data_IF_618912691292
#
_entry.id   IF_618912691292
#
_cell.length_a   1.000
_cell.length_b   1.000
_cell.length_c   1.000
_cell.angle_alpha   90.00
_cell.angle_beta   90.00
_cell.angle_gamma   90.00
#
_symmetry.space_group_name_H-M   'P 1'
#
loop_
_entity.id
_entity.type
_entity.pdbx_description
1 polymer ?
#
# COMPACT_ATOMS: atom_id res chain seq x y z
N UNK A 1 17.63 -12.81 33.19
CA UNK A 1 16.40 -11.46 34.00
C UNK A 1 16.90 -10.46 32.86
N UNK A 2 17.92 -10.20 32.80
CA UNK A 2 18.45 -9.07 31.98
C UNK A 2 18.21 -8.94 30.70
N UNK A 3 18.28 -9.85 29.87
CA UNK A 3 17.63 -10.07 28.92
C UNK A 3 16.24 -10.24 28.23
N UNK A 4 15.40 -10.48 28.98
CA UNK A 4 14.39 -10.14 29.15
C UNK A 4 13.74 -9.05 29.43
N UNK A 5 14.15 -8.17 29.87
CA UNK A 5 14.13 -7.09 30.24
C UNK A 5 14.23 -5.85 29.27
N UNK A 6 15.36 -6.34 28.03
CA UNK A 6 15.94 -5.66 26.89
C UNK A 6 14.53 -6.06 25.64
N UNK A 7 14.60 -7.32 25.83
CA UNK A 7 13.64 -7.62 24.87
C UNK A 7 11.87 -7.18 25.54
N UNK A 8 11.27 -7.14 26.61
CA UNK A 8 10.14 -6.14 26.51
C UNK A 8 10.04 -4.81 26.39
N UNK A 9 11.34 -3.85 26.70
CA UNK A 9 11.74 -2.16 26.61
C UNK A 9 11.72 -2.06 24.86
N UNK A 10 12.42 -3.11 24.18
CA UNK A 10 12.13 -2.96 22.49
C UNK A 10 10.75 -2.99 22.45
N UNK A 11 9.84 -4.31 22.53
CA UNK A 11 8.53 -4.56 21.71
C UNK A 11 7.59 -3.12 22.42
N UNK A 12 8.38 -2.34 23.58
CA UNK A 12 6.79 -1.41 23.70
C UNK A 12 7.66 -0.30 23.45
N UNK A 13 9.09 0.31 22.88
CA UNK A 13 9.29 1.05 22.31
C UNK A 13 8.65 1.31 20.05
N UNK A 14 8.71 -0.55 19.77
CA UNK A 14 8.16 -0.58 19.21
C UNK A 14 6.48 -0.43 18.84
N UNK A 15 5.39 -0.68 19.64
CA UNK A 15 4.63 -0.59 20.07
C UNK A 15 3.95 1.04 19.90
N UNK A 16 4.97 2.09 20.69
CA UNK A 16 4.75 3.50 20.93
C UNK A 16 4.70 3.81 19.36
N UNK A 17 5.93 3.37 18.42
CA UNK A 17 6.14 3.91 17.20
C UNK A 17 4.93 4.29 16.44
N UNK A 18 4.55 2.86 16.11
CA UNK A 18 3.91 2.34 15.44
C UNK A 18 2.22 3.02 15.82
N UNK A 19 2.07 3.29 17.07
CA UNK A 19 0.85 3.60 17.76
C UNK A 19 0.76 5.34 16.97
N UNK A 20 1.96 5.95 17.93
CA UNK A 20 2.29 7.46 17.12
C UNK A 20 1.97 7.51 15.63
N UNK A 21 2.41 6.64 14.67
CA UNK A 21 2.57 6.37 13.24
C UNK A 21 0.75 6.63 12.66
N UNK A 22 0.27 5.36 13.85
CA UNK A 22 -1.31 5.59 12.92
C UNK A 22 -1.81 6.51 13.63
N UNK A 23 -1.95 6.75 14.36
CA UNK A 23 -2.37 8.61 15.19
C UNK A 23 -1.50 9.59 14.33
N UNK A 24 -0.59 9.98 13.56
CA UNK A 24 -0.30 10.86 13.03
C UNK A 24 -0.71 10.50 11.62
N UNK A 25 -0.98 10.11 10.99
CA UNK A 25 -1.40 9.65 9.82
C UNK A 25 -3.09 9.71 10.03
N UNK A 26 -3.51 8.86 10.96
CA UNK A 26 -4.68 9.37 10.88
C UNK A 26 -5.55 10.51 11.12
N UNK A 27 -4.50 11.34 12.23
CA UNK A 27 -4.73 13.14 12.56
C UNK A 27 -4.72 13.95 11.13
N UNK A 28 -3.25 13.55 10.14
CA UNK A 28 -3.64 13.89 9.35
C UNK A 28 -3.81 13.96 7.70
N UNK A 29 -4.92 12.69 7.55
CA UNK A 29 -5.86 12.51 6.89
C UNK A 29 -7.19 12.95 7.12
N UNK A 30 -7.34 13.27 8.44
CA UNK A 30 -8.21 13.53 9.03
C UNK A 30 -8.70 15.49 8.70
N UNK A 31 -6.95 15.87 8.96
CA UNK A 31 -7.20 17.33 8.48
C UNK A 31 -7.03 18.05 7.56
N UNK A 32 -6.41 16.75 6.25
CA UNK A 32 -6.81 16.96 4.57
C UNK A 32 -7.97 16.80 4.41
N UNK A 33 -8.68 15.68 5.00
CA UNK A 33 -10.42 16.26 4.54
C UNK A 33 -11.34 17.09 4.98
N UNK A 34 -10.87 17.99 6.16
CA UNK A 34 -11.29 18.92 6.52
C UNK A 34 -11.61 19.87 5.64
N UNK A 35 -12.31 19.53 4.51
CA UNK A 35 -12.38 20.72 3.36
C UNK A 35 -13.79 21.45 3.56
N UNK A 36 -13.83 22.61 3.98
CA UNK A 36 -14.65 23.87 3.48
C UNK A 36 -16.26 22.95 3.14
N UNK A 37 -17.06 22.92 3.99
CA UNK A 37 -18.07 22.92 4.23
C UNK A 37 -19.98 22.69 2.83
N UNK A 38 -18.90 22.38 1.94
CA UNK A 38 -19.29 21.93 0.59
C UNK A 38 -19.48 19.65 0.55
N UNK A 39 -20.51 19.49 -0.10
CA UNK A 39 -20.99 18.32 0.05
C UNK A 39 -19.91 17.92 -0.90
N UNK A 40 -18.94 16.93 -0.50
CA UNK A 40 -18.30 16.23 -1.25
C UNK A 40 -18.99 14.87 -2.66
N UNK A 41 -18.62 16.10 -3.32
CA UNK A 41 -19.19 14.84 -5.05
C UNK A 41 -19.07 14.21 -4.91
N UNK A 42 -19.23 12.17 -5.95
CA UNK A 42 -18.72 11.49 -6.33
C UNK A 42 -17.27 11.47 -6.48
N UNK A 43 -17.60 12.31 -7.59
CA UNK A 43 -15.93 12.98 -8.34
C UNK A 43 -15.16 13.21 -7.31
N UNK A 44 -14.92 14.11 -6.12
CA UNK A 44 -14.22 14.72 -5.42
C UNK A 44 -13.91 13.54 -4.88
N UNK A 45 -14.68 12.94 -4.22
CA UNK A 45 -14.01 11.63 -3.34
C UNK A 45 -13.32 10.44 -4.12
N UNK A 46 -13.79 10.02 -5.13
CA UNK A 46 -12.89 8.87 -6.11
C UNK A 46 -12.26 9.43 -6.67
N UNK A 47 -11.79 11.03 -7.50
CA UNK A 47 -10.95 11.46 -8.50
C UNK A 47 -9.96 12.39 -7.50
N UNK A 48 -10.38 12.77 -6.46
CA UNK A 48 -9.36 13.75 -5.85
C UNK A 48 -9.57 14.83 -6.35
N UNK A 49 -10.90 15.34 -7.10
CA UNK A 49 -11.07 16.99 -7.47
C UNK A 49 -10.46 16.94 -8.85
N UNK A 50 -9.21 15.79 -9.10
CA UNK A 50 -8.80 16.34 -10.35
C UNK A 50 -7.18 16.96 -9.92
N UNK A 51 -7.37 17.28 -8.88
CA UNK A 51 -6.53 18.40 -8.13
C UNK A 51 -4.96 18.06 -8.18
N UNK A 52 -4.55 16.65 -7.97
CA UNK A 52 -3.21 15.78 -7.55
C UNK A 52 -2.70 16.77 -8.71
N UNK A 53 -1.18 16.98 -8.20
CA UNK A 53 0.09 17.14 -8.79
C UNK A 53 0.61 15.84 -9.34
N UNK A 54 1.19 16.05 -10.19
CA UNK A 54 1.75 14.63 -10.95
C UNK A 54 3.07 13.96 -10.16
N UNK A 55 3.60 14.64 -9.47
CA UNK A 55 4.46 14.15 -8.29
C UNK A 55 4.10 13.22 -7.11
N UNK A 56 2.68 13.71 -6.56
CA UNK A 56 1.71 13.12 -5.83
C UNK A 56 1.22 11.52 -6.34
N UNK A 57 0.83 11.51 -7.65
CA UNK A 57 0.29 10.57 -8.50
C UNK A 57 1.09 9.91 -8.36
N UNK A 58 2.43 9.66 -8.87
CA UNK A 58 3.62 9.23 -8.73
C UNK A 58 4.28 8.35 -7.40
N UNK A 59 3.72 9.44 -5.88
CA UNK A 59 4.43 8.78 -5.04
C UNK A 59 2.93 8.13 -4.38
N UNK A 60 1.91 8.30 -4.93
CA UNK A 60 0.61 7.15 -4.71
C UNK A 60 0.41 5.73 -5.17
N UNK A 61 1.36 6.02 -6.29
CA UNK A 61 1.07 4.60 -7.39
C UNK A 61 2.55 4.04 -6.71
N UNK A 62 3.45 4.78 -6.12
CA UNK A 62 4.49 3.48 -5.69
C UNK A 62 4.02 3.09 -4.60
N UNK A 63 3.04 3.68 -3.43
CA UNK A 63 3.22 3.37 -1.97
C UNK A 63 1.32 2.34 -2.31
N UNK A 64 1.00 2.38 -3.38
CA UNK A 64 -0.32 1.73 -3.54
C UNK A 64 0.38 0.28 -3.82
N UNK A 65 1.38 0.28 -4.43
CA UNK A 65 2.10 -0.76 -5.38
C UNK A 65 2.80 -1.70 -4.43
N UNK A 66 3.60 -0.82 -3.08
CA UNK A 66 4.74 -1.83 -1.96
C UNK A 66 3.68 -1.66 -0.81
N UNK A 67 3.87 -3.45 -0.27
CA UNK A 67 2.62 -3.64 0.86
C UNK A 67 3.48 -4.58 1.28
N UNK A 68 2.94 -5.30 2.56
CA UNK A 68 3.37 -6.09 3.13
C UNK A 68 4.09 -7.67 2.57
N UNK A 69 3.33 -7.89 1.69
CA UNK A 69 3.49 -8.62 0.33
C UNK A 69 4.91 -8.20 -0.72
N UNK A 70 5.34 -7.55 -0.41
CA UNK A 70 6.39 -6.90 -1.59
C UNK A 70 7.76 -6.94 -0.04
N UNK A 71 7.51 -6.43 1.07
CA UNK A 71 8.58 -6.81 2.05
C UNK A 71 8.62 -8.04 2.78
N UNK A 72 8.10 -8.80 2.91
CA UNK A 72 7.98 -9.80 3.72
C UNK A 72 7.95 -11.09 2.75
N UNK A 73 6.58 -11.11 1.70
CA UNK A 73 6.29 -12.12 0.44
C UNK A 73 7.22 -12.35 -0.13
N UNK A 74 7.96 -11.11 -0.32
CA UNK A 74 9.35 -11.25 -1.97
C UNK A 74 10.80 -11.29 -0.83
N UNK A 75 10.76 -10.80 -0.12
CA UNK A 75 12.36 -11.32 0.87
C UNK A 75 12.67 -12.69 1.04
N UNK A 76 11.42 -13.15 1.74
CA UNK A 76 11.41 -14.54 1.54
C UNK A 76 11.07 -15.92 0.34
N UNK A 77 11.10 -15.32 -0.65
CA UNK A 77 11.30 -15.47 -2.10
C UNK A 77 12.26 -15.40 -2.19
N UNK A 78 13.00 -13.94 -2.03
CA UNK A 78 14.25 -13.76 -2.05
C UNK A 78 15.46 -14.74 -1.67
N UNK A 79 15.07 -15.46 -0.55
CA UNK A 79 16.23 -16.17 -0.04
C UNK A 79 15.85 -17.90 -0.46
N UNK A 80 14.87 -17.97 -1.31
CA UNK A 80 14.47 -19.05 -1.78
C UNK A 80 15.21 -19.04 -3.46
N UNK A 81 14.86 -18.04 -4.10
CA UNK A 81 14.66 -18.46 -5.54
C UNK A 81 16.25 -17.12 -5.89
N UNK A 82 16.55 -16.61 -4.88
CA UNK A 82 17.86 -16.15 -5.21
C UNK A 82 17.02 -14.29 -5.79
N UNK A 83 18.01 -13.37 -6.81
CA UNK A 83 17.77 -12.72 -7.23
C UNK A 83 16.86 -12.61 -8.69
N UNK A 84 16.58 -13.83 -9.06
CA UNK A 84 15.67 -14.19 -10.08
C UNK A 84 14.15 -13.54 -9.88
N UNK A 85 13.69 -13.08 -8.56
CA UNK A 85 12.64 -12.62 -7.95
C UNK A 85 12.36 -10.93 -8.40
N UNK A 86 13.26 -10.51 -8.58
CA UNK A 86 13.60 -9.04 -8.99
C UNK A 86 12.89 -9.09 -10.47
N UNK A 87 12.92 -9.97 -11.16
CA UNK A 87 12.43 -9.56 -12.65
C UNK A 87 11.37 -9.16 -12.95
N UNK A 88 10.34 -9.79 -11.34
CA UNK A 88 8.97 -10.12 -11.08
C UNK A 88 8.69 -8.57 -11.34
N UNK A 89 9.45 -7.37 -10.78
CA UNK A 89 9.01 -5.66 -10.14
C UNK A 89 9.71 -5.40 -11.55
N UNK A 90 10.76 -5.61 -11.93
CA UNK A 90 11.34 -5.15 -13.15
C UNK A 90 10.70 -5.34 -14.35
N UNK A 91 9.76 -6.64 -14.50
CA UNK A 91 8.86 -6.44 -15.62
C UNK A 91 7.61 -5.33 -15.58
N UNK A 92 7.28 -5.54 -14.36
CA UNK A 92 6.27 -4.58 -13.84
C UNK A 92 6.56 -2.81 -14.57
N UNK A 93 7.77 -3.06 -13.64
CA UNK A 93 7.72 -1.26 -14.57
C UNK A 93 7.76 -1.30 -15.55
N UNK A 94 8.68 -2.04 -17.19
CA UNK A 94 8.02 -2.29 -18.07
C UNK A 94 6.78 -2.11 -18.74
N UNK A 95 5.82 -2.63 -18.31
CA UNK A 95 4.71 -2.57 -18.28
C UNK A 95 4.14 -1.19 -18.13
N UNK A 96 4.29 -1.09 -17.25
CA UNK A 96 3.46 0.34 -16.70
C UNK A 96 3.94 1.58 -17.67
N UNK A 97 5.62 1.57 -18.32
CA UNK A 97 6.04 2.48 -19.04
C UNK A 97 5.21 2.61 -20.37
N UNK A 98 5.14 1.06 -20.96
CA UNK A 98 3.85 1.10 -22.18
C UNK A 98 2.46 1.23 -21.90
N UNK A 99 2.15 1.70 -20.93
CA UNK A 99 0.64 1.72 -20.54
C UNK A 99 0.74 3.39 -20.49
N UNK A 100 1.41 3.86 -19.62
CA UNK A 100 1.74 5.33 -19.63
C UNK A 100 2.01 6.03 -21.14
N UNK A 101 2.37 5.55 -21.75
CA UNK A 101 3.16 5.82 -23.49
C UNK A 101 2.04 5.87 -24.29
N UNK A 102 1.03 4.46 -24.11
CA UNK A 102 0.44 4.31 -25.61
C UNK A 102 -1.10 4.19 -24.80
N UNK A 103 -1.08 3.92 -23.72
CA UNK A 103 -3.22 3.49 -23.18
C UNK A 103 -3.15 4.68 -22.40
N UNK A 104 -2.45 5.26 -21.58
CA UNK A 104 -3.44 6.56 -20.63
C UNK A 104 -3.57 7.27 -21.60
N UNK A 105 -2.73 8.18 -22.73
CA UNK A 105 -3.00 9.20 -23.40
C UNK A 105 -5.42 8.71 -23.95
N UNK A 106 -5.07 7.31 -24.74
CA UNK A 106 -6.51 6.97 -25.26
C UNK A 106 -7.61 7.36 -24.18
N UNK A 107 -7.38 6.46 -22.78
CA UNK A 107 -7.94 6.59 -21.93
C UNK A 107 -8.53 7.67 -21.39
N UNK A 108 -7.34 8.88 -21.04
CA UNK A 108 -7.76 10.30 -20.92
C UNK A 108 -8.58 11.29 -22.00
N UNK A 109 -8.36 10.39 -23.34
CA UNK A 109 -8.96 11.40 -23.97
C UNK A 109 -10.34 11.20 -24.44
N UNK A 110 -10.90 9.66 -23.68
CA UNK A 110 -12.09 9.05 -24.20
C UNK A 110 -12.64 9.06 -22.45
N UNK A 111 -12.41 9.97 -21.71
CA UNK A 111 -12.93 10.29 -20.13
C UNK A 111 -12.99 8.65 -19.43
N UNK A 112 -12.00 7.54 -19.93
CA UNK A 112 -12.14 6.07 -19.12
C UNK A 112 -11.40 6.18 -18.10
N UNK A 113 -12.48 6.27 -16.97
CA UNK A 113 -11.57 5.78 -15.30
C UNK A 113 -11.31 4.16 -15.35
N UNK A 114 -11.79 3.43 -15.37
CA UNK A 114 -11.95 1.96 -14.74
C UNK A 114 -11.35 1.07 -15.79
N UNK A 115 -10.84 -0.38 -15.83
CA UNK A 115 -10.94 -1.03 -16.87
C UNK A 115 -12.32 -2.01 -17.39
N UNK A 116 -13.30 -1.74 -16.35
CA UNK A 116 -14.59 -2.70 -16.70
C UNK A 116 -15.35 -1.47 -17.54
N UNK A 117 -15.13 -0.36 -17.54
CA UNK A 117 -15.85 0.88 -18.25
C UNK A 117 -15.61 0.69 -19.74
N UNK A 118 -14.02 0.27 -19.69
CA UNK A 118 -13.18 0.40 -21.17
C UNK A 118 -14.11 -1.00 -21.72
N UNK A 119 -14.29 -1.80 -20.94
CA UNK A 119 -14.66 -3.31 -21.32
C UNK A 119 -15.85 -3.04 -21.93
N UNK A 120 -16.75 -2.08 -21.14
CA UNK A 120 -18.39 -1.70 -21.51
C UNK A 120 -18.70 -1.24 -22.93
N UNK A 121 -17.91 -0.06 -23.49
CA UNK A 121 -18.00 0.28 -24.45
C UNK A 121 -17.71 -0.39 -25.51
N UNK A 122 -16.72 -1.18 -25.39
CA UNK A 122 -16.54 -2.28 -26.49
C UNK A 122 -17.85 -3.49 -26.94
N UNK A 123 -17.30 -4.55 -25.28
CA UNK A 123 -18.43 -5.60 -25.00
C UNK A 123 -19.78 -5.26 -24.36
N UNK A 124 -19.93 -4.47 -24.17
CA UNK A 124 -21.41 -3.95 -23.79
C UNK A 124 -21.64 -4.15 -22.49
N UNK A 125 -22.53 -4.35 -20.98
CA UNK A 125 -22.87 -4.14 -20.07
C UNK A 125 -22.85 -5.19 -19.08
N UNK A 126 -22.77 -6.52 -19.73
CA UNK A 126 -22.67 -7.49 -19.23
C UNK A 126 -21.26 -7.95 -18.70
N UNK A 127 -20.70 -7.79 -19.57
CA UNK A 127 -19.24 -8.20 -20.17
C UNK A 127 -18.60 -7.02 -18.71
N UNK A 128 -19.01 -5.79 -18.84
CA UNK A 128 -18.72 -4.88 -17.72
C UNK A 128 -18.91 -5.38 -15.86
N UNK A 129 -19.95 -5.94 -16.25
CA UNK A 129 -20.41 -6.23 -14.64
C UNK A 129 -19.91 -7.85 -14.29
N UNK A 130 -19.52 -8.68 -15.53
CA UNK A 130 -18.77 -9.84 -15.13
C UNK A 130 -17.19 -9.35 -14.59
N UNK A 131 -16.84 -8.82 -15.08
CA UNK A 131 -15.26 -8.00 -14.81
C UNK A 131 -15.49 -7.78 -13.83
N UNK A 132 -16.27 -6.36 -12.90
CA UNK A 132 -16.55 -5.87 -12.06
C UNK A 132 -16.74 -6.83 -10.99
N UNK A 133 -17.71 -7.64 -10.97
CA UNK A 133 -17.67 -8.72 -10.42
C UNK A 133 -16.27 -9.88 -10.20
N UNK A 134 -15.96 -9.88 -10.90
CA UNK A 134 -14.51 -10.83 -10.58
C UNK A 134 -13.47 -10.06 -10.26
N UNK A 135 -13.26 -8.64 -10.37
CA UNK A 135 -12.24 -7.91 -9.39
C UNK A 135 -12.46 -7.93 -8.03
N UNK A 136 -14.10 -7.36 -7.68
CA UNK A 136 -14.35 -7.33 -6.14
C UNK A 136 -14.18 -8.54 -5.91
N UNK A 137 -14.57 -9.58 -6.06
CA UNK A 137 -14.26 -10.30 -5.68
C UNK A 137 -12.40 -11.34 -5.65
N UNK A 138 -11.98 -10.98 -6.23
CA UNK A 138 -10.33 -11.32 -6.31
C UNK A 138 -9.49 -10.10 -5.27
N UNK A 139 -9.93 -8.89 -5.37
CA UNK A 139 -9.16 -8.01 -4.56
C UNK A 139 -9.84 -7.93 -2.87
N UNK A 140 -11.26 -8.33 -2.85
CA UNK A 140 -11.53 -8.92 -1.53
C UNK A 140 -11.31 -10.68 -0.47
N UNK A 141 -10.89 -11.42 -1.66
CA UNK A 141 -10.81 -12.53 -1.02
C UNK A 141 -9.30 -12.91 -1.06
N UNK A 142 -8.72 -12.54 -2.13
CA UNK A 142 -7.34 -12.94 -2.57
C UNK A 142 -6.31 -11.52 -1.83
N UNK A 143 -6.50 -10.76 -2.66
CA UNK A 143 -5.73 -9.24 -2.30
C UNK A 143 -5.59 -8.94 -1.08
N UNK A 144 -7.03 -8.57 -0.35
CA UNK A 144 -6.81 -8.29 0.84
C UNK A 144 -6.49 -8.71 1.89
N UNK A 145 -7.15 -9.88 1.51
CA UNK A 145 -6.52 -11.03 2.68
C UNK A 145 -5.30 -11.43 3.15
N UNK A 146 -4.11 -11.00 1.46
CA UNK A 146 -3.09 -11.69 1.40
C UNK A 146 -2.66 -10.41 2.40
N UNK A 147 -2.90 -9.17 2.24
CA UNK A 147 -2.32 -8.32 3.16
C UNK A 147 -2.28 -7.91 4.09
N UNK A 148 -3.60 -8.12 4.33
CA UNK A 148 -3.58 -8.75 5.60
C UNK A 148 -3.46 -9.58 7.10
N UNK A 149 -3.08 -10.64 6.38
CA UNK A 149 -2.57 -11.90 6.75
C UNK A 149 -1.08 -11.18 7.14
N UNK A 150 -0.01 -10.68 5.76
CA UNK A 150 1.37 -10.82 6.42
C UNK A 150 1.24 -9.36 6.91
N UNK A 151 0.56 -8.71 7.09
CA UNK A 151 1.07 -7.42 7.71
C UNK A 151 0.43 -7.81 9.25
N UNK A 152 -0.63 -9.09 9.47
CA UNK A 152 -0.89 -9.71 11.21
C UNK A 152 0.55 -9.88 11.63
N UNK A 153 1.06 -10.68 10.62
CA UNK A 153 2.11 -11.52 10.91
C UNK A 153 3.35 -10.52 11.23
N UNK A 154 3.40 -9.91 10.31
CA UNK A 154 4.45 -9.05 10.94
C UNK A 154 4.54 -8.32 12.49
N UNK A 155 2.96 -7.83 12.30
CA UNK A 155 2.56 -6.99 14.03
C UNK A 155 2.69 -8.27 15.04
N UNK A 156 2.72 -9.07 14.84
CA UNK A 156 2.58 -10.92 15.87
C UNK A 156 4.39 -10.58 16.37
N UNK A 157 5.08 -10.84 15.15
CA UNK A 157 6.28 -10.57 15.09
C UNK A 157 7.48 -9.74 15.84
N UNK A 158 6.91 -8.49 16.15
CA UNK A 158 6.86 -7.41 16.71
C UNK A 158 6.33 -7.06 18.30
N UNK A 159 5.75 -7.64 18.21
CA UNK A 159 5.14 -7.08 19.76
C UNK A 159 4.15 -8.33 19.95
N UNK A 160 3.94 -9.52 19.45
CA UNK A 160 3.74 -10.88 20.32
C UNK A 160 2.31 -10.87 20.50
N UNK A 161 1.59 -10.07 19.25
CA UNK A 161 -0.17 -9.74 19.27
C UNK A 161 -0.49 -11.07 18.76
N UNK A 162 -1.94 -11.95 18.85
CA UNK A 162 -2.00 -12.98 18.15
C UNK A 162 -2.19 -12.20 16.29
N UNK A 163 -1.89 -12.77 15.66
CA UNK A 163 -2.54 -12.61 14.03
C UNK A 163 -3.85 -12.22 13.98
N UNK A 164 -4.31 -12.94 14.02
CA UNK A 164 -6.38 -12.45 14.15
C UNK A 164 -6.62 -11.29 14.70
N UNK A 165 -6.01 -11.19 16.02
CA UNK A 165 -6.05 -9.59 17.04
C UNK A 165 -5.88 -8.72 16.09
N UNK A 166 -4.48 -8.51 15.24
CA UNK A 166 -3.70 -7.76 14.60
C UNK A 166 -4.35 -7.57 13.33
N UNK A 167 -5.08 -8.51 12.50
CA UNK A 167 -5.73 -8.34 11.21
C UNK A 167 -6.70 -7.75 11.62
N UNK A 168 -7.69 -7.98 12.67
CA UNK A 168 -8.86 -7.17 12.71
C UNK A 168 -8.35 -5.64 13.26
N UNK A 169 -7.52 -5.59 13.83
CA UNK A 169 -7.06 -3.92 13.91
C UNK A 169 -6.46 -3.25 12.69
N UNK A 170 -5.83 -3.91 11.99
CA UNK A 170 -5.77 -3.12 10.73
C UNK A 170 -6.48 -3.41 9.69
N UNK A 171 -7.89 -4.44 9.92
CA UNK A 171 -8.71 -4.09 8.62
C UNK A 171 -9.73 -3.10 9.28
N UNK A 172 -10.00 -2.97 10.79
CA UNK A 172 -10.96 -1.80 11.06
C UNK A 172 -10.03 0.26 11.13
N UNK A 173 -8.75 -0.34 11.11
CA UNK A 173 -8.26 0.94 11.01
C UNK A 173 -8.53 1.31 9.16
N UNK A 174 -7.94 0.58 8.43
CA UNK A 174 -8.06 1.20 6.80
C UNK A 174 -9.66 1.15 6.42
N UNK A 175 -10.77 0.63 7.35
CA UNK A 175 -11.98 1.04 6.83
C UNK A 175 -11.86 2.43 7.61
N UNK A 176 -11.81 2.43 8.67
CA UNK A 176 -12.37 3.68 8.84
C UNK A 176 -11.99 5.23 8.38
N UNK A 177 -9.78 4.98 8.45
CA UNK A 177 -9.21 5.83 7.45
C UNK A 177 -9.71 5.91 6.18
N UNK A 178 -10.35 5.13 5.18
CA UNK A 178 -10.48 4.97 3.68
C UNK A 178 -11.93 5.56 3.94
N UNK A 179 -13.00 5.66 4.78
CA UNK A 179 -14.79 5.84 4.69
C UNK A 179 -14.41 7.24 4.60
N UNK A 180 -13.61 8.28 5.71
CA UNK A 180 -13.82 9.20 5.83
C UNK A 180 -12.55 10.22 5.06
N UNK A 181 -11.44 9.60 4.95
CA UNK A 181 -10.25 10.20 3.62
C UNK A 181 -10.83 10.33 2.61
N UNK A 182 -11.24 9.69 1.77
CA UNK A 182 -11.30 9.59 0.33
C UNK A 182 -10.12 9.51 -0.60
N UNK A 183 -10.12 9.34 -2.06
CA UNK A 183 -9.25 9.42 -2.70
C UNK A 183 -7.84 10.53 -2.44
N UNK A 184 -8.26 11.37 -2.21
CA UNK A 184 -7.51 12.84 -1.95
C UNK A 184 -6.13 12.64 -0.25
N UNK A 185 -7.05 12.16 0.65
CA UNK A 185 -6.33 12.16 1.85
C UNK A 185 -5.22 10.85 1.69
N UNK A 186 -6.11 10.05 0.80
CA UNK A 186 -5.02 8.83 0.30
C UNK A 186 -3.84 8.87 -0.38
N UNK A 187 -4.21 9.83 -0.77
CA UNK A 187 -2.68 9.97 -1.95
C UNK A 187 -1.88 11.07 -0.93
N UNK A 188 -2.15 11.91 -0.40
CA UNK A 188 -1.54 12.72 0.69
C UNK A 188 -0.87 12.33 1.30
N UNK A 189 -1.49 11.16 2.68
CA UNK A 189 -0.94 9.93 3.40
C UNK A 189 0.46 9.35 2.41
N UNK A 190 -0.03 8.61 1.34
CA UNK A 190 1.10 7.63 1.09
C UNK A 190 2.04 8.47 0.16
N UNK A 191 2.18 9.74 0.27
CA UNK A 191 3.72 10.62 0.04
C UNK A 191 4.85 10.48 1.60
N UNK A 192 3.91 10.46 2.43
CA UNK A 192 4.57 10.00 3.85
C UNK A 192 5.16 9.07 3.98
N UNK A 193 4.26 7.62 3.67
CA UNK A 193 4.34 6.59 3.44
C UNK A 193 5.63 6.22 2.78
N UNK A 194 5.84 6.45 1.34
CA UNK A 194 7.01 6.56 0.48
C UNK A 194 7.97 6.56 0.92
N UNK A 195 8.43 8.36 1.39
CA UNK A 195 9.33 8.82 2.25
C UNK A 195 9.84 7.28 3.08
N UNK A 196 9.04 7.04 3.93
CA UNK A 196 9.39 6.09 4.99
C UNK A 196 9.87 4.54 4.49
N UNK A 197 9.11 3.85 3.36
CA UNK A 197 9.25 3.25 2.59
C UNK A 197 10.62 2.82 2.26
N UNK A 198 10.98 4.26 1.28
CA UNK A 198 12.64 4.48 1.05
C UNK A 198 13.36 4.10 1.59
N UNK A 199 12.97 5.24 2.80
CA UNK A 199 14.54 5.30 3.64
C UNK A 199 14.05 3.81 4.64
N UNK A 200 13.35 3.55 4.80
CA UNK A 200 13.25 1.92 5.97
C UNK A 200 14.07 0.70 4.75
N UNK A 201 13.49 1.31 3.33
CA UNK A 201 14.49 0.09 2.75
C UNK A 201 15.57 -0.28 2.83
N UNK A 202 16.26 1.49 2.12
CA UNK A 202 17.90 1.78 2.17
C UNK A 202 18.10 1.63 3.80
N UNK A 203 17.63 1.42 4.35
CA UNK A 203 18.11 1.29 6.08
C UNK A 203 18.46 -0.23 5.88
N UNK A 204 17.07 -0.86 5.93
CA UNK A 204 17.18 -2.58 6.07
C UNK A 204 18.44 -3.18 4.81
N UNK A 205 18.67 -2.77 3.38
CA UNK A 205 19.71 -2.85 2.55
C UNK A 205 20.70 -2.67 3.08
N UNK A 206 21.30 -1.71 3.58
CA UNK A 206 22.64 -1.18 4.40
C UNK A 206 22.38 -1.97 5.30
N UNK A 207 22.07 -2.47 6.47
CA UNK A 207 22.02 -3.41 7.43
C UNK A 207 22.49 -4.71 7.38
N UNK A 208 21.63 -5.45 5.85
CA UNK A 208 21.44 -6.72 5.62
C UNK A 208 23.44 -6.68 5.16
N UNK A 209 23.45 -5.60 4.17
CA UNK A 209 24.84 -5.89 3.43
C UNK A 209 26.02 -5.76 5.03
N UNK A 210 25.77 -5.19 5.94
CA UNK A 210 26.79 -4.95 6.69
C UNK A 210 26.51 -6.30 7.72
N UNK A 211 25.86 -6.82 7.71
CA UNK A 211 25.76 -8.14 8.40
C UNK A 211 26.58 -9.38 8.15
N UNK A 212 26.40 -9.19 5.88
CA UNK A 212 27.09 -10.05 5.24
C UNK A 212 28.43 -9.55 5.39
N UNK A 213 28.69 -8.51 4.86
CA UNK A 213 30.30 -8.15 5.26
C UNK A 213 31.01 -8.35 6.91
N UNK A 214 30.59 -7.90 7.76
CA UNK A 214 31.15 -8.56 8.75
C UNK A 214 31.07 -9.87 9.30
N UNK A 215 30.29 -10.92 8.55
CA UNK A 215 30.50 -12.22 8.57
C UNK A 215 31.82 -13.29 7.55
N UNK A 216 32.03 -12.44 6.77
CA UNK A 216 33.66 -12.56 5.83
C UNK A 216 35.00 -12.05 6.41
N UNK A 217 34.96 -11.66 7.93
CA UNK A 217 36.42 -11.02 8.26
C UNK A 217 36.52 -12.11 9.63
#
# INVERSE_FOLDING_TARGET
KQNNKKEIDMATIDMVIVALYAIGLFGFAQWVSRDTGQAKTTEDYFLAGRTLPWWAIGASLIAANISAEQIIGQSGQGYVVGLAIAAYEWQAAIVLLVVAKYFLPIFLKREIYTMPQFLQTRYGTGVKSLMSFYWIVLYTAVNLTAVLWLGGLAIESLTGVNVMSAMMALAAFAVLYSLYGGLKAVALTDIIQVVILILGGLAITWLALDAVGAGQG
#
